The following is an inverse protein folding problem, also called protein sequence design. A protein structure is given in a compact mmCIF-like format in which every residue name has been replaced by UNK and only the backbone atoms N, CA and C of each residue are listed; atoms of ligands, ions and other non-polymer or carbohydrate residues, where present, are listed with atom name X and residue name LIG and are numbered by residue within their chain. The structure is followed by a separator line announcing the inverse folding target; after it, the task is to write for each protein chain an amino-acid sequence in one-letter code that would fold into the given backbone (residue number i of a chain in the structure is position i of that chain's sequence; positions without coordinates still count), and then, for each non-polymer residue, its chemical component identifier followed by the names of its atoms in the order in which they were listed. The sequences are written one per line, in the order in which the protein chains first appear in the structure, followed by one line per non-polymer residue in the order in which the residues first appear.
data_IF_803685372826
#
_entry.id   IF_803685372826
#
_cell.length_a   1.000
_cell.length_b   1.000
_cell.length_c   1.000
_cell.angle_alpha   90.00
_cell.angle_beta   90.00
_cell.angle_gamma   90.00
#
_symmetry.space_group_name_H-M   'P 1'
#
loop_
_entity.id
_entity.type
_entity.pdbx_description
1 polymer ?
#
# COMPACT_ATOMS: atom_id res chain seq x y z
N UNK A 1 -32.62 -13.94 41.14
CA UNK A 1 -32.60 -14.67 39.61
C UNK A 1 -32.24 -13.49 38.34
N UNK A 2 -33.15 -12.63 38.71
CA UNK A 2 -33.30 -11.02 37.78
C UNK A 2 -32.22 -10.61 36.97
N UNK A 3 -31.72 -10.30 38.74
CA UNK A 3 -30.42 -9.37 38.69
C UNK A 3 -28.94 -10.25 37.96
N UNK A 4 -28.95 -11.38 38.25
CA UNK A 4 -27.63 -11.91 37.92
C UNK A 4 -27.43 -12.48 36.34
N UNK A 5 -28.95 -12.23 35.94
CA UNK A 5 -29.10 -12.60 34.58
C UNK A 5 -28.60 -11.29 33.76
N UNK A 6 -28.94 -9.92 34.06
CA UNK A 6 -28.44 -8.64 33.65
C UNK A 6 -26.93 -8.77 33.40
N UNK A 7 -26.24 -8.80 34.69
CA UNK A 7 -24.48 -9.10 34.64
C UNK A 7 -24.13 -9.89 34.03
N UNK A 8 -24.34 -10.82 33.25
CA UNK A 8 -24.24 -12.02 32.78
C UNK A 8 -24.16 -11.29 31.31
N UNK A 9 -25.27 -10.65 31.01
CA UNK A 9 -25.57 -10.06 29.58
C UNK A 9 -24.83 -8.79 29.54
N UNK A 10 -24.43 -8.25 30.33
CA UNK A 10 -23.51 -7.07 30.51
C UNK A 10 -21.54 -7.24 30.20
N UNK A 11 -21.23 -8.89 30.58
CA UNK A 11 -19.79 -9.21 30.14
C UNK A 11 -19.99 -9.66 28.73
N UNK A 12 -21.08 -10.20 28.27
CA UNK A 12 -20.78 -10.75 26.81
C UNK A 12 -20.81 -9.77 25.71
N UNK A 13 -20.93 -8.07 26.30
CA UNK A 13 -20.85 -7.43 24.84
C UNK A 13 -18.73 -6.61 24.86
N UNK A 14 -17.69 -7.92 25.45
CA UNK A 14 -16.66 -7.32 25.19
C UNK A 14 -16.55 -7.72 23.40
N UNK A 15 -16.75 -6.55 22.73
CA UNK A 15 -16.31 -6.48 21.10
C UNK A 15 -14.74 -6.21 21.51
N UNK A 16 -14.30 -7.19 20.90
CA UNK A 16 -12.70 -7.51 20.93
C UNK A 16 -12.60 -6.80 19.56
N UNK A 17 -12.37 -5.89 19.45
CA UNK A 17 -11.64 -5.15 18.40
C UNK A 17 -10.43 -5.61 17.83
N UNK A 18 -10.30 -6.31 17.03
CA UNK A 18 -9.66 -6.63 16.24
C UNK A 18 -8.68 -5.86 15.47
N UNK A 19 -7.36 -5.48 15.83
CA UNK A 19 -7.22 -4.06 14.82
C UNK A 19 -6.88 -5.27 13.27
N UNK A 20 -7.07 -4.83 12.20
CA UNK A 20 -7.48 -5.43 11.20
C UNK A 20 -5.92 -4.79 10.80
N UNK A 21 -5.03 -6.05 10.71
CA UNK A 21 -3.32 -5.50 9.43
C UNK A 21 -3.93 -5.27 8.29
N UNK A 22 -3.04 -3.97 8.11
CA UNK A 22 -2.91 -3.81 6.84
C UNK A 22 -1.20 -3.78 5.95
N UNK A 23 -1.41 -4.67 4.92
CA UNK A 23 -0.11 -4.90 4.74
C UNK A 23 0.50 -3.86 3.94
N UNK A 24 1.85 -3.41 3.61
CA UNK A 24 1.91 -2.52 3.01
C UNK A 24 2.45 -3.37 1.76
N UNK A 25 2.87 -2.89 0.49
CA UNK A 25 3.68 -3.35 -0.63
C UNK A 25 4.21 -2.06 -1.40
N UNK A 26 5.38 -2.01 -1.35
CA UNK A 26 6.52 -1.13 -1.37
C UNK A 26 7.47 -1.48 -2.76
N UNK A 27 6.49 -0.93 -4.26
CA UNK A 27 7.07 -1.83 -5.30
C UNK A 27 7.81 -0.81 -6.39
N UNK A 28 9.40 -1.01 -6.39
CA UNK A 28 10.76 -0.24 -7.16
C UNK A 28 9.77 -0.39 -8.45
N UNK A 29 9.58 0.65 -9.25
CA UNK A 29 8.87 0.65 -11.02
C UNK A 29 9.86 1.79 -11.57
N UNK A 30 9.39 2.41 -12.99
CA UNK A 30 9.68 3.12 -13.33
C UNK A 30 9.38 3.00 -15.15
N UNK A 31 8.82 4.33 -15.80
CA UNK A 31 8.41 4.22 -17.11
C UNK A 31 9.39 3.11 -18.37
N UNK A 32 10.40 3.76 -17.53
CA UNK A 32 11.42 2.69 -18.83
C UNK A 32 11.90 1.58 -18.62
N UNK A 33 11.28 0.48 -17.48
CA UNK A 33 11.11 -0.65 -16.98
C UNK A 33 10.10 -1.30 -17.84
N UNK A 34 10.50 -1.82 -18.92
CA UNK A 34 9.62 -2.94 -19.95
C UNK A 34 8.77 -3.94 -19.27
N UNK A 35 9.60 -4.56 -17.84
CA UNK A 35 8.82 -5.62 -17.25
C UNK A 35 7.89 -5.06 -16.36
N UNK A 36 7.73 -3.73 -15.60
CA UNK A 36 7.14 -3.21 -14.92
C UNK A 36 5.25 -3.03 -15.01
N UNK A 37 4.87 -3.40 -15.96
CA UNK A 37 4.08 -3.79 -16.36
C UNK A 37 3.52 -4.95 -15.72
N UNK A 38 4.19 -5.92 -15.35
CA UNK A 38 3.98 -7.25 -14.27
C UNK A 38 3.52 -7.08 -13.42
N UNK A 39 4.75 -5.65 -12.50
CA UNK A 39 4.28 -5.83 -11.31
C UNK A 39 2.86 -5.29 -10.95
N UNK A 40 2.37 -4.09 -11.85
CA UNK A 40 0.96 -3.58 -11.70
C UNK A 40 0.05 -4.64 -11.95
N UNK A 41 -0.17 -5.69 -13.05
CA UNK A 41 -0.94 -6.91 -13.10
C UNK A 41 -1.07 -7.35 -11.44
N UNK A 42 0.04 -8.00 -10.81
CA UNK A 42 -0.03 -8.56 -9.68
C UNK A 42 -0.07 -7.91 -8.30
N UNK A 43 -0.12 -5.89 -8.71
CA UNK A 43 -0.54 -5.32 -7.75
C UNK A 43 -1.95 -5.14 -7.78
N UNK A 44 -2.73 -5.13 -9.21
CA UNK A 44 -4.52 -4.70 -9.07
C UNK A 44 -4.66 -6.17 -8.70
N UNK A 45 -4.63 -7.27 -8.73
CA UNK A 45 -4.87 -8.87 -8.61
C UNK A 45 -4.36 -8.82 -7.10
N UNK A 46 -3.53 -8.44 -6.19
CA UNK A 46 -3.46 -8.39 -5.03
C UNK A 46 -4.48 -7.71 -3.72
N UNK A 47 -4.76 -6.75 -4.47
CA UNK A 47 -5.52 -5.40 -4.16
C UNK A 47 -7.18 -5.77 -4.56
N UNK A 48 -7.38 -6.52 -5.32
CA UNK A 48 -8.78 -7.06 -5.52
C UNK A 48 -8.62 -8.36 -4.78
N UNK A 49 -8.08 -9.02 -4.44
CA UNK A 49 -8.20 -10.15 -3.56
C UNK A 49 -8.06 -10.19 -1.88
N UNK A 50 -7.35 -8.83 -1.53
CA UNK A 50 -7.22 -8.88 0.13
C UNK A 50 -7.40 -6.72 0.14
N UNK A 51 -8.41 -6.35 0.96
CA UNK A 51 -9.21 -5.19 1.15
C UNK A 51 -7.90 -4.34 1.78
N UNK A 52 -7.26 -5.09 2.81
CA UNK A 52 -5.69 -4.99 3.44
C UNK A 52 -4.49 -4.94 2.84
N UNK A 53 -4.32 -4.68 1.45
CA UNK A 53 -3.52 -4.43 1.14
C UNK A 53 -3.32 -3.19 0.50
N UNK A 54 -2.15 -2.58 0.78
CA UNK A 54 -2.26 -0.72 0.55
C UNK A 54 -0.63 -0.85 -0.33
N UNK A 55 -0.39 -0.54 -1.21
CA UNK A 55 0.59 -0.44 -2.63
C UNK A 55 0.89 0.59 -2.98
N UNK A 56 2.24 0.85 -3.11
CA UNK A 56 2.91 2.08 -3.52
C UNK A 56 3.84 1.98 -4.37
N UNK A 57 3.36 2.47 -5.68
CA UNK A 57 4.61 2.54 -6.71
C UNK A 57 5.66 3.62 -6.78
N UNK A 58 6.76 3.07 -6.32
CA UNK A 58 7.95 4.19 -6.23
C UNK A 58 8.91 4.34 -7.61
N UNK A 59 8.58 5.50 -8.17
CA UNK A 59 9.20 5.68 -9.44
C UNK A 59 10.56 5.85 -8.83
N UNK A 60 11.65 5.29 -10.06
CA UNK A 60 13.22 6.08 -9.57
C UNK A 60 13.47 6.02 -11.47
N UNK A 61 14.56 6.88 -11.54
CA UNK A 61 14.60 7.08 -12.59
C UNK A 61 14.37 7.84 -14.10
N UNK A 62 13.16 8.59 -13.92
CA UNK A 62 11.96 9.02 -14.96
C UNK A 62 11.15 10.42 -14.12
N UNK A 63 10.29 10.89 -14.56
CA UNK A 63 9.43 12.08 -14.61
C UNK A 63 8.80 12.12 -13.57
N UNK A 64 8.59 11.12 -12.63
CA UNK A 64 7.61 10.87 -11.00
C UNK A 64 8.63 9.95 -10.56
N UNK A 65 10.22 10.09 -10.79
CA UNK A 65 10.85 9.54 -9.69
C UNK A 65 10.80 10.42 -8.29
N UNK A 66 10.94 9.32 -7.28
CA UNK A 66 11.09 9.96 -5.96
C UNK A 66 12.02 9.18 -5.43
N UNK A 67 13.80 9.57 -6.07
CA UNK A 67 14.76 8.97 -5.48
C UNK A 67 14.63 9.30 -3.78
N UNK A 68 14.52 9.73 -3.10
CA UNK A 68 14.82 10.01 -1.67
C UNK A 68 14.02 9.03 -1.04
N UNK A 69 12.72 8.90 -1.26
CA UNK A 69 12.16 7.10 -1.29
C UNK A 69 12.38 6.00 -1.38
N UNK A 70 12.80 5.70 -2.88
CA UNK A 70 13.19 5.02 -3.70
C UNK A 70 15.28 4.34 -2.51
N UNK A 71 15.51 5.39 -1.90
CA UNK A 71 16.73 4.77 -1.41
C UNK A 71 16.81 4.44 -0.47
N UNK A 72 15.40 5.04 0.52
CA UNK A 72 15.02 4.15 2.02
C UNK A 72 14.47 2.56 1.60
N UNK A 73 14.36 2.81 0.72
CA UNK A 73 13.43 1.31 0.40
C UNK A 73 14.69 0.12 0.46
N UNK A 74 15.90 0.52 -0.12
CA UNK A 74 16.72 -0.16 -0.37
C UNK A 74 16.69 -1.28 -1.43
N UNK A 75 15.73 -1.42 -2.47
CA UNK A 75 15.61 -2.10 -3.88
C UNK A 75 16.52 -1.82 -4.74
N UNK A 76 17.08 -2.05 -5.34
CA UNK A 76 18.17 -2.02 -6.49
C UNK A 76 17.34 -2.47 -7.79
N UNK A 77 16.17 -2.93 -8.06
CA UNK A 77 15.78 -3.62 -9.22
C UNK A 77 14.40 -3.28 -9.20
N UNK A 78 14.00 -3.17 -10.90
CA UNK A 78 12.74 -3.22 -11.02
C UNK A 78 12.10 -4.16 -11.71
N UNK A 79 10.87 -4.71 -11.83
CA UNK A 79 9.69 -4.77 -10.33
C UNK A 79 10.16 -5.53 -9.77
N UNK A 80 10.38 -5.19 -8.46
CA UNK A 80 10.74 -5.52 -7.04
C UNK A 80 9.98 -4.83 -5.81
N UNK A 81 9.93 -5.62 -4.77
CA UNK A 81 8.87 -5.10 -3.94
C UNK A 81 9.35 -5.43 -2.69
N UNK A 82 9.40 -4.59 -1.42
CA UNK A 82 9.23 -4.85 0.14
C UNK A 82 7.42 -5.07 0.59
N UNK A 83 7.40 -6.05 1.26
CA UNK A 83 6.52 -6.31 1.70
C UNK A 83 6.16 -6.49 3.29
N UNK A 84 5.21 -5.53 3.91
CA UNK A 84 5.66 -5.42 5.23
C UNK A 84 6.86 -4.90 5.96
N UNK A 85 8.03 -4.43 4.98
CA UNK A 85 8.99 -4.36 5.41
C UNK A 85 10.10 -5.25 6.01
N UNK A 86 9.66 -6.67 5.94
CA UNK A 86 10.03 -8.12 6.32
C UNK A 86 10.53 -8.93 5.38
N UNK A 87 9.61 -8.35 3.94
CA UNK A 87 10.30 -9.75 2.98
C UNK A 87 10.75 -8.70 1.40
N UNK A 88 11.91 -8.27 1.62
CA UNK A 88 12.63 -7.05 1.19
C UNK A 88 13.26 -7.66 -0.38
N UNK A 89 12.83 -6.81 -1.38
CA UNK A 89 13.43 -7.15 -2.75
C UNK A 89 13.14 -8.41 -3.49
N UNK A 90 11.78 -8.34 -3.30
CA UNK A 90 10.48 -9.64 -3.85
C UNK A 90 10.26 -9.57 -4.92
N UNK A 91 10.00 -10.84 -5.62
CA UNK A 91 10.53 -10.67 -7.59
C UNK A 91 8.90 -10.80 -7.14
N UNK A 92 8.22 -10.60 -8.33
CA UNK A 92 6.88 -10.14 -8.51
C UNK A 92 5.99 -11.70 -8.33
N UNK A 93 6.61 -12.62 -8.19
CA UNK A 93 5.57 -14.18 -8.35
C UNK A 93 5.52 -14.54 -6.85
N UNK A 94 6.94 -14.14 -6.24
CA UNK A 94 6.65 -13.93 -4.36
C UNK A 94 5.58 -13.33 -4.10
N UNK A 95 5.06 -12.26 -4.64
CA UNK A 95 4.00 -11.34 -3.69
C UNK A 95 3.15 -11.66 -3.16
N UNK A 96 2.23 -12.80 -3.58
CA UNK A 96 1.49 -13.16 -3.47
C UNK A 96 1.43 -14.44 -1.96
N UNK A 97 2.79 -15.02 -2.08
CA UNK A 97 2.95 -16.02 -0.90
C UNK A 97 3.42 -14.81 0.28
N UNK A 98 3.88 -14.00 0.30
CA UNK A 98 4.91 -12.87 0.70
C UNK A 98 3.53 -12.33 1.80
N UNK A 99 2.17 -11.67 0.63
CA UNK A 99 1.53 -11.00 1.43
C UNK A 99 0.56 -11.93 2.56
N UNK A 100 0.45 -12.99 2.11
CA UNK A 100 -0.54 -13.99 2.88
C UNK A 100 0.28 -14.66 3.57
N UNK A 101 1.56 -14.51 3.94
CA UNK A 101 2.48 -15.11 4.84
C UNK A 101 2.44 -13.81 5.93
N UNK A 102 2.95 -12.92 5.93
CA UNK A 102 2.34 -11.47 6.33
C UNK A 102 1.08 -11.25 6.98
N UNK A 103 0.21 -11.53 6.51
CA UNK A 103 -1.03 -11.69 7.02
C UNK A 103 -0.99 -12.68 8.69
N UNK A 104 -0.85 -13.77 7.99
CA UNK A 104 -1.22 -15.02 8.97
C UNK A 104 -0.16 -15.14 10.11
N UNK A 105 1.00 -14.81 9.66
CA UNK A 105 1.77 -14.93 10.67
C UNK A 105 2.11 -13.93 11.30
N UNK A 106 2.30 -12.93 11.11
CA UNK A 106 2.64 -11.56 11.99
C UNK A 106 1.79 -10.33 11.91
N UNK A 107 1.10 -10.55 13.47
CA UNK A 107 -0.11 -9.75 14.20
C UNK A 107 0.58 -8.60 14.29
N UNK A 108 -0.54 -7.39 13.98
CA UNK A 108 -0.23 -5.92 13.88
C UNK A 108 0.45 -5.53 15.76
N UNK A 109 1.16 -5.31 16.43
CA UNK A 109 1.96 -4.40 17.45
C UNK A 109 1.49 -2.84 17.92
N UNK A 110 1.15 -2.48 16.84
CA UNK A 110 -0.10 -1.08 17.05
C UNK A 110 -0.95 -1.42 16.22
N UNK A 111 -1.54 -0.19 16.62
CA UNK A 111 -2.60 0.67 15.75
C UNK A 111 -1.86 1.68 15.24
N UNK A 112 -2.65 2.05 13.84
CA UNK A 112 -1.82 3.69 13.35
C UNK A 112 -3.59 4.11 12.88
N UNK A 113 -3.90 5.38 13.52
CA UNK A 113 -4.34 6.25 12.53
C UNK A 113 -4.05 7.22 12.01
N UNK A 114 -4.84 7.59 10.66
CA UNK A 114 -4.46 8.94 10.02
C UNK A 114 -5.18 9.50 10.31
N UNK A 115 -5.70 10.96 10.45
CA UNK A 115 -6.29 12.26 10.09
C UNK A 115 -5.94 13.23 9.54
N UNK A 116 -6.49 13.69 8.05
CA UNK A 116 -5.96 14.75 7.36
C UNK A 116 -7.19 15.76 7.25
N UNK A 117 -6.55 16.73 7.34
CA UNK A 117 -7.33 18.61 7.00
C UNK A 117 -6.27 18.66 6.01
N UNK A 118 -6.49 19.83 4.95
CA UNK A 118 -6.50 20.07 3.44
C UNK A 118 -6.76 21.69 3.15
N UNK A 119 -6.23 22.51 3.43
CA UNK A 119 -6.64 24.04 3.11
C UNK A 119 -6.42 24.09 1.81
N UNK A 120 -7.55 24.62 0.91
CA UNK A 120 -7.35 24.36 -0.82
C UNK A 120 -6.62 25.57 -1.21
N UNK A 121 -7.32 26.72 -0.25
CA UNK A 121 -6.38 28.18 -0.88
C UNK A 121 -5.03 28.43 -0.08
N UNK A 122 -4.44 27.61 0.76
CA UNK A 122 -2.64 27.87 1.42
C UNK A 122 -2.10 26.64 0.48
N UNK A 123 -2.91 25.41 -0.11
CA UNK A 123 -2.42 24.10 0.24
C UNK A 123 -1.79 23.59 0.86
N UNK A 124 -2.20 23.62 2.09
CA UNK A 124 -1.59 23.14 3.36
C UNK A 124 -2.24 22.00 3.38
N UNK A 125 -1.83 21.05 3.50
CA UNK A 125 -1.72 19.23 4.20
C UNK A 125 -1.55 19.22 5.40
N UNK A 126 -2.52 19.15 6.36
CA UNK A 126 -2.34 18.91 7.85
C UNK A 126 -2.46 17.55 8.00
N UNK A 127 -1.21 16.19 8.72
CA UNK A 127 -1.47 15.00 8.71
C UNK A 127 -1.52 14.59 9.90
N UNK A 128 -2.44 14.37 10.89
CA UNK A 128 -1.75 13.39 12.44
C UNK A 128 -2.16 11.93 12.42
N UNK A 129 -1.10 11.37 12.77
CA UNK A 129 -0.71 10.31 12.99
C UNK A 129 -0.47 9.53 14.14
N UNK A 130 -1.62 9.18 15.03
CA UNK A 130 -1.84 8.29 15.66
C UNK A 130 -1.43 6.91 16.07
N UNK A 131 -0.69 6.33 17.61
CA UNK A 131 -0.13 4.85 17.11
C UNK A 131 -0.60 5.06 18.27
N UNK A 132 -1.00 3.97 18.44
CA UNK A 132 -1.33 3.24 20.04
C UNK A 132 -1.52 1.76 20.10
N UNK A 133 0.36 1.18 20.79
CA UNK A 133 0.60 0.46 21.14
C UNK A 133 -0.14 -0.87 21.64
N UNK A 134 -0.55 -2.17 21.29
CA UNK A 134 -1.70 -2.85 21.20
C UNK A 134 -0.27 -4.21 22.40
N UNK A 135 0.49 -4.55 22.81
CA UNK A 135 1.83 -5.32 23.05
C UNK A 135 2.38 -4.02 23.92
N UNK A 136 3.57 -4.67 24.85
CA UNK A 136 4.54 -3.84 25.48
C UNK A 136 5.89 -3.99 23.96
N UNK A 137 6.28 -2.65 23.60
CA UNK A 137 7.57 -2.68 22.46
C UNK A 137 8.82 -2.43 23.41
N UNK A 138 9.43 -2.83 23.46
CA UNK A 138 10.51 -2.32 23.39
C UNK A 138 11.85 -1.78 22.23
N UNK A 139 12.10 -0.89 22.59
CA UNK A 139 13.55 -0.41 21.71
C UNK A 139 13.10 0.88 20.90
N UNK A 140 13.69 1.88 20.01
CA UNK A 140 13.00 3.22 19.16
C UNK A 140 11.92 2.63 17.95
N UNK A 141 10.81 3.14 17.82
CA UNK A 141 10.41 3.34 16.46
C UNK A 141 10.29 4.83 16.10
N UNK A 142 10.30 4.54 14.60
CA UNK A 142 10.16 5.83 13.57
C UNK A 142 8.86 5.23 13.27
N UNK A 143 8.08 6.85 12.72
CA UNK A 143 6.91 7.03 12.39
C UNK A 143 7.56 7.66 11.08
N UNK A 144 6.84 7.63 10.14
CA UNK A 144 7.25 8.59 8.80
C UNK A 144 5.43 8.13 8.39
N UNK A 145 5.03 9.44 7.51
CA UNK A 145 4.28 9.55 6.58
C UNK A 145 4.74 9.52 4.93
N UNK A 146 3.74 9.13 4.25
CA UNK A 146 3.76 9.16 2.53
C UNK A 146 2.57 9.54 2.01
N UNK A 147 3.18 11.07 0.76
CA UNK A 147 2.29 11.35 0.51
C UNK A 147 1.90 10.89 -1.00
N UNK A 148 1.10 10.58 -1.70
CA UNK A 148 0.94 9.54 -3.02
C UNK A 148 -0.01 10.52 -3.58
N UNK A 149 0.72 10.37 -4.94
CA UNK A 149 -0.67 11.01 -6.32
C UNK A 149 -0.57 9.79 -6.76
N UNK A 150 -2.18 9.89 -7.51
CA UNK A 150 -3.08 8.66 -8.16
C UNK A 150 -3.26 9.44 -9.02
N UNK A 151 -2.89 8.52 -10.32
CA UNK A 151 -3.47 8.65 -11.80
C UNK A 151 -2.66 9.74 -12.28
N UNK A 152 -1.17 9.64 -12.38
CA UNK A 152 -0.22 10.82 -12.43
C UNK A 152 -0.37 10.16 -14.01
N UNK A 153 -0.67 11.54 -14.71
CA UNK A 153 -0.24 11.33 -16.29
C UNK A 153 0.13 12.80 -16.73
N UNK A 154 1.19 12.40 -17.73
CA UNK A 154 1.34 14.26 -18.27
C UNK A 154 1.00 13.80 -20.48
N UNK A 155 1.08 14.79 -21.01
CA UNK A 155 1.41 14.89 -22.40
C UNK A 155 2.77 14.67 -23.03
N UNK A 156 3.67 14.62 -22.16
CA UNK A 156 4.72 13.94 -23.10
C UNK A 156 5.25 12.79 -22.76
N UNK A 157 6.01 12.03 -24.07
CA UNK A 157 6.41 10.39 -24.14
C UNK A 157 7.36 10.43 -22.42
N UNK A 158 7.53 10.94 -21.92
CA UNK A 158 8.09 10.45 -20.45
C UNK A 158 7.22 9.75 -19.75
N UNK A 159 5.72 9.95 -20.03
CA UNK A 159 4.90 9.02 -19.08
C UNK A 159 4.40 7.89 -19.34
N UNK A 160 4.82 7.57 -20.66
CA UNK A 160 4.45 6.33 -21.46
C UNK A 160 5.41 4.91 -20.62
N UNK A 161 5.14 4.12 -20.16
CA UNK A 161 5.58 2.97 -19.73
C UNK A 161 6.11 1.97 -20.75
N UNK A 162 7.09 1.45 -20.70
CA UNK A 162 7.69 0.81 -21.87
C UNK A 162 6.82 -0.58 -21.21
N UNK A 163 6.58 -1.65 -22.05
CA UNK A 163 6.27 -2.94 -22.04
C UNK A 163 6.61 -3.63 -22.95
N UNK A 164 7.28 -4.76 -22.35
CA UNK A 164 7.83 -6.20 -22.92
C UNK A 164 6.87 -7.35 -23.11
N UNK A 165 5.43 -7.30 -21.91
CA UNK A 165 4.16 -8.54 -22.15
C UNK A 165 3.07 -7.50 -23.33
N UNK A 166 3.68 -7.39 -24.13
CA UNK A 166 2.04 -6.63 -25.03
C UNK A 166 1.05 -7.05 -25.69
N UNK A 167 1.29 -8.72 -25.11
CA UNK A 167 0.08 -9.61 -25.49
C UNK A 167 -0.57 -10.53 -24.58
N UNK A 168 0.31 -10.29 -23.09
CA UNK A 168 -0.38 -10.77 -21.99
C UNK A 168 -1.04 -10.05 -20.79
N UNK A 169 -0.23 -9.01 -20.92
CA UNK A 169 -0.69 -8.53 -19.24
C UNK A 169 -1.17 -6.83 -19.93
N UNK A 170 -1.38 -6.57 -21.44
CA UNK A 170 -1.67 -5.26 -22.08
C UNK A 170 -1.47 -5.52 -23.40
N UNK A 171 -2.67 -5.87 -24.21
CA UNK A 171 -3.07 -5.99 -25.25
C UNK A 171 -1.73 -5.00 -26.49
N UNK A 172 -1.37 -4.14 -25.98
CA UNK A 172 -0.73 -2.85 -26.74
C UNK A 172 0.42 -2.70 -26.44
N UNK A 173 1.08 -3.47 -27.92
CA UNK A 173 2.60 -3.70 -27.75
C UNK A 173 3.20 -2.02 -28.16
N UNK A 174 4.51 -2.28 -27.33
CA UNK A 174 5.81 -1.49 -27.26
C UNK A 174 5.66 -0.39 -25.84
N UNK A 175 4.41 0.52 -26.07
CA UNK A 175 4.75 1.83 -24.87
C UNK A 175 2.69 1.85 -24.48
N UNK A 176 2.76 1.83 -23.44
CA UNK A 176 1.28 2.09 -22.70
C UNK A 176 1.05 3.53 -22.56
N UNK A 177 0.24 3.60 -23.58
CA UNK A 177 0.43 5.21 -23.38
C UNK A 177 -0.70 5.81 -22.08
N UNK A 178 -0.63 6.40 -21.07
CA UNK A 178 -1.56 6.68 -19.72
C UNK A 178 -1.85 5.53 -19.30
N UNK A 179 -0.79 4.83 -18.59
CA UNK A 179 -1.18 4.09 -17.39
C UNK A 179 -1.75 4.86 -16.46
N UNK A 180 -2.72 4.78 -16.03
CA UNK A 180 -3.37 5.04 -15.10
C UNK A 180 -2.83 4.18 -14.15
N UNK A 181 -2.24 4.37 -12.99
CA UNK A 181 -2.02 3.83 -12.29
C UNK A 181 -2.65 3.83 -11.19
N UNK A 182 -3.70 3.29 -11.21
CA UNK A 182 -5.05 3.37 -10.43
C UNK A 182 -5.45 2.71 -9.02
N UNK A 183 -4.50 3.31 -7.75
CA UNK A 183 -4.09 3.34 -6.69
C UNK A 183 -5.44 3.25 -6.37
N UNK A 184 -5.96 2.17 -5.87
CA UNK A 184 -7.18 2.38 -5.50
C UNK A 184 -7.31 2.40 -4.31
N UNK A 185 -7.53 3.81 -3.53
CA UNK A 185 -8.00 4.41 -2.19
C UNK A 185 -9.80 3.75 -2.58
N UNK A 186 -10.17 3.15 -1.87
CA UNK A 186 -11.42 2.44 -1.79
C UNK A 186 -11.87 3.39 -0.75
N UNK A 187 -12.73 4.18 -1.13
CA UNK A 187 -13.58 5.25 -0.06
C UNK A 187 -14.69 4.23 0.87
N UNK A 188 -14.01 3.63 1.84
CA UNK A 188 -15.31 2.96 2.44
C UNK A 188 -16.33 3.82 2.40
N UNK A 189 -17.52 3.14 1.89
CA UNK A 189 -18.91 3.73 1.80
C UNK A 189 -19.04 3.37 3.41
N UNK A 190 -19.69 4.64 3.94
CA UNK A 190 -20.12 4.19 5.46
C UNK A 190 -21.71 3.82 4.76
N UNK A 191 -22.08 2.89 5.29
CA UNK A 191 -23.39 2.15 5.01
C UNK A 191 -24.20 2.99 6.57
N UNK A 192 -25.02 3.56 6.09
CA UNK A 192 -26.06 4.13 7.33
C UNK A 192 -27.06 2.98 7.65
#
# INVERSE_FOLDING_TARGET
MKKLLLVICAMLSLNIVTAQKNVLLEEATGTWCSYCPTGIYYIDSLMHTYDNVIAIAIHTNDIMACEEYFEKTKLISAPTANIGRRFTGKETTDWFGCVQDEMNNYQPKANVTVTTDFEAATRLLTAVITITALENMEGTFTVGGVVCEDAVSGTTSQYNQANQYSNYYFPMGGYIEKLYQKQHLRKRRHQR
#
